data_IF_687718211476
#
_entry.id   IF_687718211476
#
_cell.length_a   1.000
_cell.length_b   1.000
_cell.length_c   1.000
_cell.angle_alpha   90.00
_cell.angle_beta   90.00
_cell.angle_gamma   90.00
#
_symmetry.space_group_name_H-M   'P 1'
#
loop_
_entity.id
_entity.type
_entity.pdbx_description
1 polymer ?
#
# COMPACT_ATOMS: atom_id res chain seq x y z
N UNK A 1 -19.78 42.25 39.85
CA UNK A 1 -20.15 41.03 41.07
C UNK A 1 -21.46 41.38 40.49
N UNK A 2 -22.36 40.42 39.81
CA UNK A 2 -23.65 39.95 39.52
C UNK A 2 -24.18 39.42 40.29
N UNK A 3 -25.01 40.29 41.38
CA UNK A 3 -26.37 39.70 42.50
C UNK A 3 -27.01 38.89 41.66
N UNK A 4 -27.26 37.61 41.67
CA UNK A 4 -28.36 36.88 40.92
C UNK A 4 -29.57 37.31 41.98
N UNK A 5 -30.50 37.59 41.68
CA UNK A 5 -31.45 37.83 42.61
C UNK A 5 -32.17 36.50 43.26
N UNK A 6 -32.11 36.26 44.66
CA UNK A 6 -32.76 35.25 45.35
C UNK A 6 -34.08 35.28 44.52
N UNK A 7 -35.03 35.67 44.11
CA UNK A 7 -36.39 35.72 43.33
C UNK A 7 -36.36 34.58 42.16
N UNK A 8 -35.37 34.80 41.38
CA UNK A 8 -35.01 33.76 40.39
C UNK A 8 -34.71 32.94 40.71
N UNK A 9 -33.88 32.37 41.92
CA UNK A 9 -33.79 31.03 42.15
C UNK A 9 -34.81 30.37 42.21
N UNK A 10 -35.89 31.31 43.51
CA UNK A 10 -37.14 30.32 43.93
C UNK A 10 -37.94 29.99 43.05
N UNK A 11 -38.17 30.65 41.23
CA UNK A 11 -39.09 30.12 40.76
C UNK A 11 -39.10 29.12 39.66
N UNK A 12 -37.09 28.78 39.42
CA UNK A 12 -36.58 28.06 38.95
C UNK A 12 -36.70 26.18 39.65
N UNK A 13 -37.10 26.20 40.80
CA UNK A 13 -37.36 25.52 42.13
C UNK A 13 -38.59 25.29 41.60
N UNK A 14 -39.61 25.91 41.94
CA UNK A 14 -40.81 25.65 41.68
C UNK A 14 -41.69 25.36 40.66
N UNK A 15 -40.49 25.67 38.99
CA UNK A 15 -41.03 24.70 38.12
C UNK A 15 -40.09 23.40 37.65
N UNK A 16 -38.97 23.07 38.43
CA UNK A 16 -38.80 21.99 38.33
C UNK A 16 -38.97 20.84 39.35
N UNK A 17 -39.60 21.65 40.29
CA UNK A 17 -40.16 20.76 41.25
C UNK A 17 -41.50 20.16 40.75
N UNK A 18 -42.20 20.87 39.95
CA UNK A 18 -43.94 21.16 39.55
C UNK A 18 -43.81 19.69 38.34
N UNK A 19 -42.37 20.15 37.14
CA UNK A 19 -42.41 19.24 36.33
C UNK A 19 -41.12 18.78 36.40
N UNK A 20 -41.40 17.29 37.82
CA UNK A 20 -39.59 17.31 37.94
C UNK A 20 -39.62 15.58 36.67
N UNK A 21 -40.95 14.83 36.15
CA UNK A 21 -40.49 13.74 35.66
C UNK A 21 -40.07 14.47 34.24
N UNK A 22 -40.42 15.57 33.42
CA UNK A 22 -40.08 16.54 32.18
C UNK A 22 -38.91 16.37 32.45
N UNK A 23 -37.80 17.18 33.57
CA UNK A 23 -36.53 17.59 33.67
C UNK A 23 -35.58 15.81 33.89
N UNK A 24 -36.22 14.92 34.84
CA UNK A 24 -35.66 14.18 34.74
C UNK A 24 -35.48 13.04 33.15
N UNK A 25 -36.43 13.25 32.71
CA UNK A 25 -36.16 12.42 31.36
C UNK A 25 -35.34 12.96 30.69
N UNK A 26 -35.54 14.63 30.33
CA UNK A 26 -34.63 15.67 29.77
C UNK A 26 -33.30 14.97 29.64
N UNK A 27 -32.77 15.33 31.34
CA UNK A 27 -31.27 14.85 32.09
C UNK A 27 -30.81 13.81 31.74
N UNK A 28 -31.68 12.39 31.48
CA UNK A 28 -31.40 11.17 31.12
C UNK A 28 -31.18 11.18 29.95
N UNK A 29 -31.93 11.87 29.24
CA UNK A 29 -31.39 11.74 27.59
C UNK A 29 -29.98 12.71 27.30
N UNK A 30 -29.91 13.76 28.15
CA UNK A 30 -28.36 14.30 28.20
C UNK A 30 -27.39 13.64 28.29
N UNK A 31 -27.62 13.03 29.67
CA UNK A 31 -26.96 12.75 29.86
C UNK A 31 -26.48 10.82 29.15
N UNK A 32 -27.25 10.20 28.21
CA UNK A 32 -27.01 9.12 27.50
C UNK A 32 -26.51 10.19 26.18
N UNK A 33 -26.34 11.23 26.03
CA UNK A 33 -25.96 11.33 24.70
C UNK A 33 -24.08 12.33 25.46
N UNK A 34 -24.23 12.82 26.13
CA UNK A 34 -23.03 13.61 26.90
C UNK A 34 -21.97 12.58 27.51
N UNK A 35 -22.02 11.66 28.45
CA UNK A 35 -21.35 10.93 28.91
C UNK A 35 -20.59 9.64 27.49
N UNK A 36 -21.41 9.46 26.77
CA UNK A 36 -20.65 8.69 25.50
C UNK A 36 -19.62 9.50 24.98
N UNK A 37 -20.13 10.55 24.70
CA UNK A 37 -19.60 11.79 23.84
C UNK A 37 -18.14 12.07 24.42
N UNK A 38 -18.51 12.61 26.21
CA UNK A 38 -17.04 12.47 26.72
C UNK A 38 -16.20 11.52 26.90
N UNK A 39 -16.49 9.90 26.68
CA UNK A 39 -16.21 8.62 26.94
C UNK A 39 -15.30 8.58 25.45
N UNK A 40 -16.18 8.94 24.53
CA UNK A 40 -15.62 9.22 23.27
C UNK A 40 -14.31 10.31 22.59
N UNK A 41 -14.41 11.42 23.37
CA UNK A 41 -14.00 12.65 22.74
C UNK A 41 -12.21 11.91 24.17
N UNK A 42 -12.50 11.13 24.77
CA UNK A 42 -11.26 10.34 25.29
C UNK A 42 -10.91 9.43 24.76
N UNK A 43 -11.06 8.67 24.47
CA UNK A 43 -10.83 7.31 23.24
C UNK A 43 -10.37 8.32 21.97
N UNK A 44 -10.05 8.74 21.17
CA UNK A 44 -9.86 9.61 20.25
C UNK A 44 -8.52 10.74 20.79
N UNK A 45 -8.60 11.01 22.06
CA UNK A 45 -7.39 12.05 22.81
C UNK A 45 -6.75 11.19 22.86
N UNK A 46 -6.57 9.92 23.13
CA UNK A 46 -5.83 8.51 23.44
C UNK A 46 -5.16 8.04 22.45
N UNK A 47 -6.26 7.70 21.38
CA UNK A 47 -5.35 7.42 20.02
C UNK A 47 -4.92 8.45 19.14
N UNK A 48 -4.98 9.61 19.18
CA UNK A 48 -4.17 10.41 18.57
C UNK A 48 -2.84 10.53 19.35
N UNK A 49 -2.46 9.96 20.28
CA UNK A 49 -1.27 9.43 20.63
C UNK A 49 -0.27 8.48 19.61
N UNK A 50 -0.93 7.43 19.28
CA UNK A 50 -0.50 6.76 18.40
C UNK A 50 -0.31 7.27 16.94
N UNK A 51 -1.71 8.50 16.84
CA UNK A 51 -0.58 9.06 15.47
C UNK A 51 0.36 10.02 15.63
N UNK A 52 0.71 10.71 16.99
CA UNK A 52 1.88 11.94 17.39
C UNK A 52 3.01 10.61 17.07
N UNK A 53 3.71 10.52 16.70
CA UNK A 53 5.03 9.86 16.67
C UNK A 53 5.65 9.78 18.08
N UNK A 54 5.35 8.78 18.85
CA UNK A 54 6.80 8.37 19.86
C UNK A 54 7.81 7.58 18.99
N UNK A 55 9.13 8.02 18.78
CA UNK A 55 9.77 8.04 18.65
C UNK A 55 10.07 5.78 18.82
N UNK A 56 10.14 4.98 17.89
CA UNK A 56 9.95 3.51 18.48
C UNK A 56 11.17 3.86 18.14
N UNK A 57 12.33 2.60 19.13
CA UNK A 57 13.20 1.76 19.52
C UNK A 57 13.06 1.22 17.94
N UNK A 58 14.02 2.23 17.11
CA UNK A 58 13.97 1.45 16.02
C UNK A 58 15.49 0.34 16.17
N UNK A 59 15.41 -0.69 15.66
CA UNK A 59 16.26 -1.78 16.14
C UNK A 59 17.74 -1.49 15.23
N UNK A 60 17.55 -0.74 14.11
CA UNK A 60 18.58 -0.84 12.92
C UNK A 60 19.41 0.86 13.51
N UNK A 61 20.60 1.27 13.18
CA UNK A 61 20.67 2.41 12.74
C UNK A 61 20.31 2.54 11.13
N UNK A 62 18.84 3.61 10.85
CA UNK A 62 18.39 3.72 9.72
C UNK A 62 19.96 4.54 9.03
N UNK A 63 20.68 5.25 8.72
CA UNK A 63 21.59 5.36 8.48
C UNK A 63 23.27 4.85 8.55
N UNK A 64 23.11 3.47 9.05
CA UNK A 64 24.55 2.88 8.89
C UNK A 64 24.66 2.07 7.53
N UNK A 65 25.41 2.82 6.69
CA UNK A 65 25.58 2.33 5.17
C UNK A 65 26.83 3.08 3.99
N UNK A 66 27.32 2.18 3.89
CA UNK A 66 28.11 3.00 2.95
C UNK A 66 27.04 3.62 1.67
N UNK A 67 27.67 4.79 1.41
CA UNK A 67 26.37 6.18 0.53
C UNK A 67 27.04 5.29 -1.00
N UNK A 68 26.14 5.44 -1.86
CA UNK A 68 26.42 5.49 -3.42
C UNK A 68 26.80 7.09 -3.66
N UNK A 69 27.61 7.36 -4.80
CA UNK A 69 27.35 8.25 -5.31
C UNK A 69 26.63 8.38 -6.41
N UNK A 70 26.19 9.55 -6.28
CA UNK A 70 25.40 10.42 -7.58
C UNK A 70 24.91 11.38 -7.48
N UNK A 71 24.67 12.18 -8.53
CA UNK A 71 24.20 13.22 -8.90
C UNK A 71 23.25 13.73 -8.11
N UNK A 72 23.43 14.94 -7.37
CA UNK A 72 22.30 15.40 -6.57
C UNK A 72 21.41 16.43 -7.15
N UNK A 73 19.78 16.17 -7.05
CA UNK A 73 19.06 16.98 -7.62
C UNK A 73 18.06 17.79 -7.07
N UNK A 74 17.43 19.03 -7.24
CA UNK A 74 16.09 19.32 -6.57
C UNK A 74 15.10 19.08 -7.65
N UNK A 75 14.15 18.35 -6.98
CA UNK A 75 12.86 18.42 -7.41
C UNK A 75 11.91 18.67 -6.78
N UNK A 76 10.30 19.14 -7.01
CA UNK A 76 9.15 19.34 -6.39
C UNK A 76 8.41 18.89 -6.43
N UNK A 77 7.58 18.86 -5.31
CA UNK A 77 6.45 17.68 -4.61
C UNK A 77 5.26 18.63 -5.94
N UNK A 78 4.55 17.98 -5.94
CA UNK A 78 3.24 18.25 -6.43
C UNK A 78 2.46 19.74 -6.37
N UNK A 79 2.55 19.92 -4.60
CA UNK A 79 2.13 21.45 -4.43
C UNK A 79 3.11 22.59 -4.39
N UNK A 80 4.58 22.12 -4.27
CA UNK A 80 5.70 23.11 -5.04
C UNK A 80 6.56 22.96 -3.95
N UNK A 81 6.63 22.00 -2.60
CA UNK A 81 7.37 22.12 -1.42
C UNK A 81 8.91 21.39 -2.37
N UNK A 82 10.39 21.84 -2.39
CA UNK A 82 11.19 21.66 -3.16
C UNK A 82 11.60 20.47 -1.94
N UNK A 83 12.26 19.42 -2.80
CA UNK A 83 12.95 17.95 -2.38
C UNK A 83 13.85 17.52 -2.31
N UNK A 84 15.10 17.26 -1.67
CA UNK A 84 16.32 16.99 -2.14
C UNK A 84 16.47 15.25 -2.83
N UNK A 85 16.83 14.97 -3.85
CA UNK A 85 17.26 13.91 -4.31
C UNK A 85 18.13 13.66 -5.23
N UNK A 86 18.74 12.31 -4.66
CA UNK A 86 19.93 11.82 -5.35
C UNK A 86 19.95 10.65 -6.87
N UNK A 87 20.25 11.37 -7.89
CA UNK A 87 20.07 10.44 -9.33
C UNK A 87 21.74 9.35 -9.18
N UNK A 88 21.39 8.06 -9.42
CA UNK A 88 22.30 7.59 -9.70
C UNK A 88 22.13 6.42 -10.83
N UNK A 89 23.39 6.33 -11.34
CA UNK A 89 23.91 5.39 -12.52
C UNK A 89 24.59 4.17 -12.45
N UNK A 90 24.27 3.30 -13.40
CA UNK A 90 25.02 1.87 -13.70
C UNK A 90 26.41 1.96 -13.57
N UNK A 91 27.22 1.36 -13.15
CA UNK A 91 28.79 1.43 -13.01
C UNK A 91 29.06 1.40 -14.81
N UNK A 92 30.26 1.88 -14.72
CA UNK A 92 30.32 1.94 -16.33
C UNK A 92 30.81 0.49 -17.30
N UNK A 93 30.01 0.24 -18.56
CA UNK A 93 29.82 -0.80 -18.77
C UNK A 93 28.73 -2.03 -18.83
N UNK A 94 27.71 -1.40 -17.74
CA UNK A 94 26.94 -1.91 -17.85
C UNK A 94 25.69 -1.18 -18.08
N UNK A 95 25.03 -2.37 -19.58
CA UNK A 95 23.94 -1.35 -20.22
C UNK A 95 22.27 -1.28 -19.25
N UNK A 96 22.51 -0.04 -19.29
CA UNK A 96 20.66 0.26 -18.70
C UNK A 96 19.83 -0.22 -18.75
N UNK A 97 18.93 -0.69 -17.91
CA UNK A 97 17.56 -1.58 -18.01
C UNK A 97 16.21 -0.38 -17.54
N UNK A 98 16.58 0.34 -17.20
CA UNK A 98 15.34 1.11 -16.91
C UNK A 98 15.47 1.94 -15.66
N UNK A 99 14.50 2.89 -14.59
CA UNK A 99 14.77 3.85 -13.87
C UNK A 99 13.42 3.24 -13.08
N UNK A 100 14.40 3.13 -11.52
CA UNK A 100 13.61 2.85 -10.44
C UNK A 100 13.67 4.09 -9.57
N UNK A 101 12.22 4.40 -9.13
CA UNK A 101 12.27 5.26 -7.77
C UNK A 101 12.35 4.64 -6.78
N UNK A 102 13.06 5.07 -5.70
CA UNK A 102 13.25 4.55 -3.92
C UNK A 102 12.76 5.39 -3.36
N UNK A 103 11.73 5.00 -2.35
CA UNK A 103 10.79 5.74 -1.63
C UNK A 103 11.56 5.68 -0.29
N UNK A 104 12.07 6.37 0.60
CA UNK A 104 12.15 5.77 1.87
C UNK A 104 11.42 5.81 3.12
N UNK A 105 11.86 4.99 4.31
CA UNK A 105 11.06 4.94 5.43
C UNK A 105 10.95 6.12 6.44
N UNK A 106 10.35 6.02 7.32
CA UNK A 106 10.36 7.56 8.13
C UNK A 106 11.22 7.33 9.19
N UNK A 107 11.88 9.08 9.05
CA UNK A 107 13.22 9.12 9.32
C UNK A 107 14.45 8.74 8.87
N UNK A 108 14.30 8.19 7.73
CA UNK A 108 15.40 8.30 6.70
C UNK A 108 15.65 9.42 5.80
N UNK A 109 16.50 9.32 5.07
CA UNK A 109 16.97 10.35 3.85
C UNK A 109 17.06 9.33 2.37
N UNK A 110 17.65 10.20 1.51
CA UNK A 110 17.56 9.97 0.39
C UNK A 110 19.44 8.51 -0.12
N UNK A 111 19.79 8.85 0.69
CA UNK A 111 21.23 7.93 0.74
C UNK A 111 20.72 6.45 1.18
N UNK A 112 19.72 6.13 2.00
CA UNK A 112 19.08 5.18 2.76
C UNK A 112 18.97 3.76 1.36
N UNK A 113 18.91 4.05 0.28
CA UNK A 113 18.76 3.32 -0.71
C UNK A 113 20.15 2.54 -0.82
N UNK A 114 21.18 2.91 -0.62
CA UNK A 114 22.09 2.45 -0.24
C UNK A 114 22.27 0.84 0.12
N UNK A 115 21.40 0.77 0.96
CA UNK A 115 21.00 -0.26 1.89
C UNK A 115 20.51 -1.22 0.83
N UNK A 116 19.87 -1.25 -0.07
CA UNK A 116 18.76 -1.73 -0.73
C UNK A 116 19.13 -1.81 -2.34
N UNK A 117 19.83 -0.81 -3.00
CA UNK A 117 19.34 -0.69 -4.48
C UNK A 117 20.60 -0.70 -5.04
N UNK A 118 22.11 -1.03 -4.42
CA UNK A 118 23.41 -1.34 -4.69
C UNK A 118 22.92 -2.61 -5.88
N UNK A 119 22.41 -4.38 -5.82
CA UNK A 119 22.06 -5.15 -6.47
C UNK A 119 21.21 -4.69 -8.09
N UNK A 120 20.37 -3.19 -7.84
CA UNK A 120 19.80 -3.14 -9.18
C UNK A 120 20.58 -2.24 -9.95
N UNK A 121 21.84 -1.33 -9.30
CA UNK A 121 22.55 -0.35 -10.12
C UNK A 121 23.61 -1.57 -10.79
N UNK A 122 23.57 -2.20 -10.11
CA UNK A 122 24.97 -3.64 -10.44
C UNK A 122 23.97 -4.63 -11.50
N UNK A 123 22.98 -4.62 -11.95
CA UNK A 123 21.91 -4.88 -12.55
C UNK A 123 21.94 -4.06 -14.08
N UNK A 124 21.82 -2.98 -13.80
CA UNK A 124 21.89 -1.96 -14.49
C UNK A 124 20.75 -0.79 -14.51
N UNK A 125 19.79 -0.61 -13.30
CA UNK A 125 18.70 0.03 -13.57
C UNK A 125 19.61 1.90 -13.26
N UNK A 126 18.64 2.74 -13.48
CA UNK A 126 19.16 3.98 -12.94
C UNK A 126 18.22 3.96 -11.79
N UNK A 127 18.68 4.48 -10.41
CA UNK A 127 17.85 4.57 -9.37
C UNK A 127 17.65 6.40 -9.10
N UNK A 128 16.79 6.51 -8.85
CA UNK A 128 16.52 7.38 -7.90
C UNK A 128 15.83 7.61 -7.13
N UNK A 129 16.66 8.42 -6.01
CA UNK A 129 16.13 8.17 -4.06
C UNK A 129 16.08 9.76 -3.94
N UNK A 130 14.95 10.26 -2.82
CA UNK A 130 14.50 11.25 -2.47
C UNK A 130 14.28 11.37 -0.76
N UNK A 131 14.75 12.54 -0.54
CA UNK A 131 14.28 13.13 0.65
C UNK A 131 12.80 13.30 0.78
N UNK A 132 11.96 12.71 1.68
CA UNK A 132 10.56 13.44 1.46
C UNK A 132 10.17 14.63 2.32
N UNK A 133 9.44 15.31 2.01
CA UNK A 133 9.40 17.02 2.86
C UNK A 133 9.53 16.51 4.37
N UNK A 134 10.51 17.54 4.79
CA UNK A 134 11.07 17.78 6.53
C UNK A 134 11.91 16.52 6.82
N UNK A 135 12.24 15.68 6.05
CA UNK A 135 13.69 15.05 6.22
C UNK A 135 14.88 15.16 5.06
N UNK A 136 16.04 15.05 5.61
CA UNK A 136 16.81 15.46 5.30
C UNK A 136 17.71 16.25 4.80
N UNK A 137 17.69 16.85 3.68
CA UNK A 137 17.63 18.44 3.39
C UNK A 137 16.76 19.16 2.34
N UNK A 138 15.36 18.21 2.26
CA UNK A 138 14.10 18.39 1.59
C UNK A 138 13.23 19.52 2.71
N UNK A 139 12.56 20.64 1.98
CA UNK A 139 12.13 22.12 2.58
C UNK A 139 11.18 20.79 3.44
N UNK A 140 10.51 21.92 4.61
CA UNK A 140 9.47 21.57 5.58
C UNK A 140 8.00 22.51 4.96
N UNK A 141 7.08 21.91 5.05
CA UNK A 141 5.92 22.35 5.14
C UNK A 141 5.70 23.53 6.31
N UNK A 142 5.27 24.53 6.76
CA UNK A 142 5.23 24.92 7.31
C UNK A 142 3.98 24.59 8.58
N UNK A 143 3.98 24.27 9.85
CA UNK A 143 2.67 23.63 10.93
C UNK A 143 2.72 22.40 10.47
N UNK A 144 3.44 21.69 9.23
CA UNK A 144 3.47 20.37 9.57
C UNK A 144 4.60 19.56 9.64
N UNK A 145 4.10 18.55 10.47
CA UNK A 145 5.28 17.17 10.86
C UNK A 145 4.96 16.47 10.23
N UNK A 146 6.28 15.78 9.61
CA UNK A 146 6.21 14.49 9.05
C UNK A 146 6.22 13.21 10.33
N UNK A 147 5.40 12.54 9.66
CA UNK A 147 4.79 10.95 10.78
C UNK A 147 5.26 9.91 9.87
N UNK A 148 5.08 8.27 11.05
CA UNK A 148 5.06 7.32 9.95
C UNK A 148 4.48 6.92 9.29
N UNK A 149 3.12 7.89 9.27
CA UNK A 149 1.67 7.11 8.17
C UNK A 149 2.20 7.68 7.10
N UNK A 150 2.05 7.27 6.11
CA UNK A 150 1.59 7.65 5.07
C UNK A 150 0.17 8.62 4.65
N UNK A 151 0.06 10.05 4.47
CA UNK A 151 -0.60 11.00 3.97
C UNK A 151 -0.44 11.92 3.03
N UNK A 152 -1.26 12.23 2.49
CA UNK A 152 -1.73 13.05 1.71
C UNK A 152 -0.23 13.98 1.07
N UNK A 153 0.70 14.09 1.90
CA UNK A 153 1.30 14.72 1.85
C UNK A 153 2.85 14.19 0.98
N UNK A 154 2.89 13.08 1.58
CA UNK A 154 3.85 11.91 1.20
C UNK A 154 3.24 11.66 -0.50
N UNK A 155 1.73 11.68 -0.62
CA UNK A 155 1.21 11.30 -1.65
C UNK A 155 2.26 12.31 -3.24
N UNK A 156 2.00 13.75 -2.30
CA UNK A 156 2.10 14.91 -3.48
C UNK A 156 3.85 14.67 -3.57
N UNK A 157 4.61 14.82 -2.36
CA UNK A 157 5.96 14.17 -3.29
C UNK A 157 6.46 13.26 -3.72
N UNK A 158 5.91 12.25 -3.47
CA UNK A 158 6.04 10.96 -4.56
C UNK A 158 5.54 11.53 -5.87
N UNK A 159 4.07 12.25 -5.86
CA UNK A 159 3.88 12.33 -7.14
C UNK A 159 4.52 12.75 -8.13
N UNK A 160 5.13 14.52 -7.49
CA UNK A 160 6.11 15.25 -7.87
C UNK A 160 7.91 14.95 -9.00
N UNK A 161 7.90 13.89 -7.45
CA UNK A 161 9.43 12.70 -8.06
C UNK A 161 9.02 11.94 -9.08
N UNK A 162 7.80 11.76 -9.08
CA UNK A 162 7.88 10.75 -10.80
C UNK A 162 7.30 11.56 -11.63
N UNK A 163 6.86 12.56 -11.60
CA UNK A 163 6.38 14.00 -12.82
C UNK A 163 7.98 14.31 -13.12
N UNK A 164 8.94 14.43 -12.06
CA UNK A 164 11.06 14.43 -12.84
C UNK A 164 11.07 13.73 -13.26
N UNK A 165 11.09 12.24 -12.95
CA UNK A 165 11.49 10.76 -13.51
C UNK A 165 10.89 10.92 -15.08
N UNK A 166 9.34 11.30 -15.12
CA UNK A 166 8.90 11.15 -16.78
C UNK A 166 9.87 12.28 -17.26
N UNK A 167 9.61 13.46 -17.31
CA UNK A 167 10.56 14.71 -17.52
C UNK A 167 11.86 13.76 -17.83
N UNK A 168 12.51 13.46 -17.00
CA UNK A 168 13.83 13.30 -17.49
C UNK A 168 14.07 12.25 -18.58
N UNK A 169 12.84 11.05 -18.46
CA UNK A 169 13.42 9.67 -19.34
C UNK A 169 12.64 10.34 -20.73
N UNK A 170 11.59 11.26 -20.81
CA UNK A 170 11.53 12.05 -21.55
C UNK A 170 12.66 12.82 -22.58
N UNK A 171 13.43 13.69 -21.83
CA UNK A 171 14.37 14.32 -22.23
C UNK A 171 15.62 13.47 -22.74
N UNK A 172 15.79 12.41 -21.99
CA UNK A 172 17.06 11.11 -22.65
C UNK A 172 16.36 10.31 -23.65
N UNK A 173 14.98 10.53 -24.16
CA UNK A 173 14.61 9.77 -25.55
C UNK A 173 14.35 7.98 -24.94
N UNK A 174 14.07 7.94 -23.94
CA UNK A 174 14.29 6.27 -23.04
C UNK A 174 12.56 6.47 -23.28
N UNK A 175 11.86 4.86 -22.91
CA UNK A 175 10.54 4.73 -22.55
C UNK A 175 10.26 5.34 -21.15
N UNK A 176 8.93 6.05 -21.03
CA UNK A 176 8.40 6.52 -19.78
C UNK A 176 7.65 5.33 -19.31
N UNK A 177 8.47 4.59 -18.40
CA UNK A 177 8.56 3.51 -17.52
C UNK A 177 8.83 3.05 -16.22
N UNK A 178 8.17 3.38 -15.33
CA UNK A 178 9.26 3.51 -13.63
C UNK A 178 8.98 2.26 -12.93
N UNK A 179 9.67 1.93 -12.78
CA UNK A 179 10.15 0.97 -11.42
C UNK A 179 9.78 1.70 -9.74
N UNK A 180 8.64 1.33 -8.74
CA UNK A 180 8.76 2.12 -7.69
C UNK A 180 8.89 1.10 -6.60
N UNK A 181 10.29 1.64 -5.50
CA UNK A 181 11.04 0.71 -5.04
C UNK A 181 10.30 1.35 -3.42
N UNK A 182 9.28 0.75 -2.84
CA UNK A 182 9.33 1.58 -1.40
C UNK A 182 9.55 0.64 0.10
N UNK A 183 10.02 1.00 0.97
CA UNK A 183 10.03 0.98 1.97
C UNK A 183 9.13 1.47 3.46
N UNK A 184 8.40 0.68 4.01
CA UNK A 184 7.59 0.80 5.11
C UNK A 184 6.47 2.09 4.76
N UNK A 185 6.80 3.03 5.45
CA UNK A 185 5.80 4.41 4.72
C UNK A 185 5.91 5.01 3.19
N UNK A 186 7.05 4.50 2.93
CA UNK A 186 7.64 4.67 1.02
C UNK A 186 7.19 3.54 0.49
N UNK A 187 7.05 2.38 1.33
CA UNK A 187 5.82 1.62 0.56
C UNK A 187 4.64 1.64 0.22
N UNK A 188 4.16 2.01 1.12
CA UNK A 188 2.69 2.50 1.30
C UNK A 188 2.23 3.95 0.44
N UNK A 189 3.33 5.24 0.55
CA UNK A 189 3.07 5.52 -0.08
C UNK A 189 3.09 5.43 -1.76
N UNK A 190 4.68 4.15 -2.60
CA UNK A 190 4.27 3.72 -3.51
C UNK A 190 2.64 3.10 -4.06
N UNK A 191 2.18 2.40 -3.23
CA UNK A 191 1.34 1.81 -3.21
C UNK A 191 0.03 2.85 -3.51
N UNK A 192 -0.02 3.60 -3.05
CA UNK A 192 -1.17 4.98 -3.21
C UNK A 192 -0.57 5.64 -4.43
N UNK A 193 0.45 6.42 -4.81
CA UNK A 193 0.50 6.70 -6.32
C UNK A 193 0.73 5.95 -7.33
N UNK A 194 0.63 4.74 -7.02
CA UNK A 194 1.07 3.81 -8.17
C UNK A 194 -0.23 3.52 -8.67
N UNK A 195 -1.69 3.64 -7.52
CA UNK A 195 -3.04 3.38 -8.33
C UNK A 195 -3.56 4.41 -9.24
N UNK A 196 -2.87 5.25 -9.10
CA UNK A 196 -3.47 6.10 -10.04
C UNK A 196 -2.12 7.33 -11.03
N UNK A 197 -0.93 6.41 -11.36
CA UNK A 197 -0.30 6.82 -11.87
C UNK A 197 0.06 5.34 -13.05
N UNK A 198 -0.16 5.52 -14.47
CA UNK A 198 -0.12 4.70 -15.50
C UNK A 198 1.60 4.36 -15.97
N UNK A 199 2.34 5.02 -15.72
CA UNK A 199 4.15 5.04 -16.12
C UNK A 199 4.83 4.09 -15.28
N UNK A 200 4.15 4.02 -13.86
CA UNK A 200 4.25 3.32 -12.90
C UNK A 200 3.89 1.71 -13.24
N UNK A 201 5.31 0.98 -14.01
CA UNK A 201 5.01 -0.28 -14.37
C UNK A 201 5.26 -1.43 -13.42
N UNK A 202 6.25 -1.72 -12.03
CA UNK A 202 6.57 -2.60 -11.30
C UNK A 202 6.50 -2.14 -10.18
N UNK A 203 6.33 -2.71 -8.88
CA UNK A 203 6.30 -2.39 -7.53
C UNK A 203 6.83 -3.08 -6.57
N UNK A 204 7.96 -3.11 -6.13
CA UNK A 204 8.58 -3.43 -4.92
C UNK A 204 8.08 -2.56 -3.43
N UNK A 205 7.85 -3.44 -2.56
CA UNK A 205 7.18 -3.25 -1.41
C UNK A 205 8.18 -3.80 -0.15
N UNK A 206 8.80 -3.26 0.91
CA UNK A 206 9.11 -3.84 2.30
C UNK A 206 8.60 -3.39 3.08
N UNK A 207 7.83 -4.21 4.40
CA UNK A 207 7.42 -3.37 5.65
C UNK A 207 5.84 -2.61 5.32
N UNK A 208 5.14 -2.90 3.94
CA UNK A 208 3.74 -2.24 3.81
C UNK A 208 2.59 -2.40 4.77
N UNK A 209 2.11 -1.21 5.06
CA UNK A 209 0.64 -1.56 6.00
C UNK A 209 -0.62 -0.22 5.46
N UNK A 210 -1.59 -0.58 6.22
CA UNK A 210 -2.38 0.47 5.92
C UNK A 210 -2.69 1.01 7.27
N UNK A 211 -2.36 2.44 7.33
CA UNK A 211 -2.90 3.35 8.65
C UNK A 211 -4.13 3.08 8.67
N UNK A 212 -5.40 2.62 7.88
CA UNK A 212 -6.45 2.56 9.13
C UNK A 212 -6.70 0.75 9.40
N UNK A 213 -5.90 0.38 9.13
CA UNK A 213 -5.86 -0.74 9.80
C UNK A 213 -4.98 -1.30 11.07
N UNK A 214 -3.65 -0.69 11.04
CA UNK A 214 -2.56 -0.77 11.43
C UNK A 214 -3.35 -0.06 12.61
N UNK A 215 -3.43 1.08 12.50
CA UNK A 215 -4.38 1.48 13.70
C UNK A 215 -5.37 1.12 14.28
N UNK A 216 -6.59 0.32 14.15
CA UNK A 216 -7.33 -0.30 14.52
C UNK A 216 -6.97 -1.69 15.43
N UNK A 217 -5.61 -2.03 14.65
CA UNK A 217 -4.80 -3.04 15.40
C UNK A 217 -4.05 -2.72 16.61
N UNK A 218 -3.80 -1.45 16.70
CA UNK A 218 -3.15 -0.58 17.76
C UNK A 218 -3.77 -0.47 18.87
N UNK A 219 -4.89 0.52 18.53
CA UNK A 219 -6.36 0.55 19.17
C UNK A 219 -6.93 -0.17 20.06
N UNK A 220 -6.64 -1.47 19.29
CA UNK A 220 -7.43 -2.76 20.23
C UNK A 220 -6.34 -3.07 21.37
N UNK A 221 -4.90 -3.25 20.76
CA UNK A 221 -3.61 -3.45 21.34
C UNK A 221 -3.61 -2.80 22.94
N UNK A 222 -3.49 -1.54 22.36
CA UNK A 222 -2.98 -0.59 23.45
C UNK A 222 -4.32 -0.40 24.46
N UNK A 223 -5.70 -0.80 24.30
CA UNK A 223 -6.70 -0.41 25.05
C UNK A 223 -7.08 -1.06 25.99
N UNK A 224 -6.29 -2.12 26.63
CA UNK A 224 -5.53 -2.84 27.67
C UNK A 224 -5.05 -1.76 28.60
N UNK A 225 -4.09 -0.85 28.39
CA UNK A 225 -3.23 -0.14 29.09
C UNK A 225 -4.17 1.06 29.47
N UNK A 226 -5.18 1.64 28.70
CA UNK A 226 -6.10 2.97 29.36
C UNK A 226 -7.42 2.70 29.88
N UNK A 227 -7.92 1.27 29.47
CA UNK A 227 -9.08 0.88 29.76
C UNK A 227 -9.31 -0.17 31.16
N UNK A 228 -9.07 0.22 32.23
CA UNK A 228 -8.82 -0.58 33.38
C UNK A 228 -10.08 -1.89 34.22
N UNK A 229 -11.37 -1.03 33.20
CA UNK A 229 -12.57 -2.36 33.21
C UNK A 229 -12.19 -3.06 32.19
N UNK A 230 -12.36 -4.59 31.83
CA UNK A 230 -11.88 -5.43 30.87
C UNK A 230 -13.54 -5.56 29.83
N UNK A 231 -14.20 -5.22 30.91
CA UNK A 231 -15.85 -5.37 30.01
C UNK A 231 -15.94 -4.04 29.06
N UNK A 232 -15.05 -2.81 29.41
CA UNK A 232 -15.38 -1.39 28.56
C UNK A 232 -14.56 -1.62 27.47
N UNK A 233 -13.47 -2.34 27.37
CA UNK A 233 -12.58 -2.73 25.91
C UNK A 233 -12.74 -3.61 25.32
N UNK A 234 -13.29 -4.99 26.07
CA UNK A 234 -13.27 -6.76 25.07
C UNK A 234 -14.47 -6.68 24.54
N UNK A 235 -15.18 -6.03 24.31
CA UNK A 235 -16.70 -5.85 23.53
C UNK A 235 -17.11 -5.10 22.99
N UNK A 236 -16.65 -4.31 22.67
CA UNK A 236 -16.49 -3.19 21.16
C UNK A 236 -16.70 -3.78 20.05
N UNK A 237 -18.46 -3.88 19.41
CA UNK A 237 -18.65 -4.19 18.08
C UNK A 237 -17.80 -4.05 17.21
N UNK A 238 -17.19 -4.35 15.76
CA UNK A 238 -16.67 -3.68 15.28
C UNK A 238 -16.93 -2.26 14.27
N UNK A 239 -17.94 -2.09 14.59
CA UNK A 239 -18.43 -0.84 13.99
C UNK A 239 -17.94 0.76 15.30
N UNK A 240 -18.22 -0.04 16.25
CA UNK A 240 -17.34 1.16 17.06
C UNK A 240 -16.23 1.39 16.78
N UNK A 241 -15.22 0.46 16.30
CA UNK A 241 -13.49 0.67 16.00
C UNK A 241 -14.08 1.51 15.02
N UNK A 242 -14.57 1.10 13.78
CA UNK A 242 -14.69 1.52 12.84
C UNK A 242 -15.08 3.16 12.99
N UNK A 243 -16.06 3.47 13.42
CA UNK A 243 -16.74 5.04 13.77
C UNK A 243 -15.89 5.50 14.58
N UNK A 244 -14.68 5.33 16.01
CA UNK A 244 -13.95 5.42 16.43
C UNK A 244 -12.75 6.23 15.92
N UNK A 245 -12.31 5.19 14.46
CA UNK A 245 -11.34 5.25 13.61
C UNK A 245 -11.75 6.67 13.22
N UNK A 246 -12.91 6.59 12.26
CA UNK A 246 -13.62 7.79 11.71
C UNK A 246 -13.23 8.85 12.17
N UNK A 247 -13.54 9.13 13.58
CA UNK A 247 -13.76 10.51 14.00
C UNK A 247 -12.13 10.38 14.20
N UNK A 248 -11.14 10.07 14.67
CA UNK A 248 -9.97 9.92 14.64
C UNK A 248 -9.31 10.92 13.51
N UNK A 249 -9.40 10.38 12.17
CA UNK A 249 -9.11 10.80 10.94
C UNK A 249 -9.53 11.95 10.48
N UNK A 250 -11.12 12.60 11.14
CA UNK A 250 -11.78 13.48 11.28
C UNK A 250 -10.86 14.19 11.93
N UNK A 251 -10.70 14.18 12.84
CA UNK A 251 -9.48 15.27 14.06
C UNK A 251 -8.36 15.21 13.62
N UNK A 252 -7.46 14.29 13.09
CA UNK A 252 -6.44 14.46 12.55
C UNK A 252 -6.59 15.55 10.89
N UNK A 253 -7.17 15.44 10.49
CA UNK A 253 -7.71 16.37 8.96
C UNK A 253 -7.67 17.84 10.06
N UNK A 254 -8.21 18.09 10.88
CA UNK A 254 -8.16 19.40 11.63
C UNK A 254 -6.76 19.45 12.21
N UNK A 255 -6.41 18.97 13.08
CA UNK A 255 -4.86 19.21 14.40
C UNK A 255 -3.71 18.93 13.27
N UNK A 256 -3.67 18.12 12.24
CA UNK A 256 -2.63 17.99 11.49
C UNK A 256 -2.24 18.48 10.28
N UNK A 257 -3.41 19.13 9.50
CA UNK A 257 -3.53 19.89 8.17
C UNK A 257 -3.56 18.44 7.20
N UNK A 258 -3.31 17.45 7.23
CA UNK A 258 -3.33 16.37 6.64
C UNK A 258 -4.75 15.33 6.52
N UNK A 259 -4.53 14.46 5.73
CA UNK A 259 -5.41 13.06 5.31
C UNK A 259 -4.38 11.81 5.22
N UNK A 260 -4.70 10.65 5.78
CA UNK A 260 -4.24 9.61 5.94
C UNK A 260 -4.95 8.70 4.53
N UNK A 261 -4.89 8.55 3.43
CA UNK A 261 -5.42 7.45 2.47
C UNK A 261 -5.53 6.19 2.89
N UNK A 262 -6.37 5.39 2.11
CA UNK A 262 -6.46 3.86 2.69
C UNK A 262 -5.83 2.95 1.30
N UNK A 263 -4.52 2.16 1.87
CA UNK A 263 -3.45 1.53 1.00
C UNK A 263 -4.56 0.53 0.62
N UNK A 264 -5.64 0.06 1.36
CA UNK A 264 -6.34 -1.44 1.08
C UNK A 264 -7.25 -0.62 0.33
N UNK A 265 -7.74 -0.25 0.05
CA UNK A 265 -8.78 0.96 -0.84
C UNK A 265 -8.10 1.16 -1.93
N UNK A 266 -6.90 1.73 -2.14
CA UNK A 266 -6.11 1.89 -3.29
C UNK A 266 -5.46 0.53 -3.81
N UNK A 267 -5.49 -0.71 -3.40
CA UNK A 267 -5.17 -1.63 -3.89
C UNK A 267 -6.33 -2.41 -4.83
N UNK A 268 -7.22 -2.21 -4.13
CA UNK A 268 -8.55 -2.73 -4.42
C UNK A 268 -9.58 -2.16 -5.64
N UNK A 269 -8.63 -1.10 -5.73
CA UNK A 269 -9.23 -0.46 -7.13
C UNK A 269 -7.94 0.30 -8.25
N UNK A 270 -6.54 -0.68 -7.80
CA UNK A 270 -5.45 -0.41 -9.01
C UNK A 270 -5.69 -1.81 -10.08
N UNK A 271 -5.40 -0.78 -11.19
CA UNK A 271 -5.84 -2.00 -12.44
C UNK A 271 -4.40 -2.79 -12.18
N UNK A 272 -4.88 -4.08 -12.74
CA UNK A 272 -3.79 -5.32 -13.22
C UNK A 272 -2.31 -4.59 -12.65
N UNK A 273 -1.15 -4.58 -12.04
CA UNK A 273 -0.02 -4.35 -11.89
C UNK A 273 0.99 -5.57 -11.09
N UNK A 274 2.32 -5.49 -11.75
CA UNK A 274 2.98 -5.88 -10.79
C UNK A 274 3.08 -5.60 -9.27
N UNK A 275 3.28 -6.51 -8.38
CA UNK A 275 3.50 -6.29 -7.31
C UNK A 275 4.17 -7.41 -6.38
N UNK A 276 5.35 -6.90 -6.12
CA UNK A 276 6.60 -7.78 -4.85
C UNK A 276 6.19 -7.24 -3.31
N UNK A 277 5.65 -8.13 -2.58
CA UNK A 277 5.58 -7.78 -1.19
C UNK A 277 6.85 -8.97 -0.55
N UNK A 278 7.06 -7.62 0.25
CA UNK A 278 8.09 -8.28 0.94
C UNK A 278 8.09 -7.67 2.47
N UNK A 279 8.21 -9.02 3.57
CA UNK A 279 7.90 -8.59 5.32
C UNK A 279 8.40 -9.82 6.30
N UNK A 280 9.36 -8.71 7.11
CA UNK A 280 9.77 -9.62 8.02
C UNK A 280 8.60 -10.14 8.69
N UNK A 281 9.09 -11.75 8.98
CA UNK A 281 7.83 -12.47 10.02
C UNK A 281 7.90 -12.24 11.24
N UNK A 282 9.11 -11.52 12.29
CA UNK A 282 9.20 -10.98 13.67
C UNK A 282 8.65 -9.83 13.47
N UNK A 283 8.08 -9.34 12.45
CA UNK A 283 7.82 -7.73 13.05
C UNK A 283 6.80 -7.34 14.05
N UNK A 284 7.80 -7.14 15.27
CA UNK A 284 6.28 -6.80 16.09
C UNK A 284 6.06 -5.57 16.49
N UNK A 285 6.21 -5.03 14.78
CA UNK A 285 6.01 -3.03 14.80
C UNK A 285 5.13 -3.04 14.12
N UNK A 286 4.74 -3.76 12.79
CA UNK A 286 3.84 -4.01 11.38
C UNK A 286 3.84 -5.40 11.55
N UNK A 287 2.51 -6.06 11.97
CA UNK A 287 2.37 -7.32 12.10
C UNK A 287 2.60 -7.94 10.89
N UNK A 288 3.16 -9.14 10.89
CA UNK A 288 2.92 -9.81 9.30
C UNK A 288 1.71 -10.03 8.40
N UNK A 289 0.35 -10.13 8.88
CA UNK A 289 -0.63 -10.27 9.24
C UNK A 289 -1.14 -8.67 8.13
N UNK A 290 -0.64 -7.58 7.90
CA UNK A 290 -0.60 -6.36 7.25
C UNK A 290 -0.44 -6.83 5.97
N UNK A 291 0.93 -7.52 5.46
CA UNK A 291 1.52 -7.41 4.59
C UNK A 291 0.37 -9.14 3.88
N UNK A 292 0.74 -10.02 4.68
CA UNK A 292 -1.14 -11.11 4.24
C UNK A 292 -1.82 -10.48 3.61
N UNK A 293 -2.74 -9.48 4.41
CA UNK A 293 -3.76 -8.51 3.81
C UNK A 293 -3.58 -7.79 3.08
N UNK A 294 -2.48 -7.13 2.81
CA UNK A 294 -2.52 -6.17 1.31
C UNK A 294 -2.20 -6.92 -0.11
N UNK A 295 -1.23 -8.40 0.15
CA UNK A 295 -1.37 -9.37 -0.58
C UNK A 295 -2.33 -9.68 -1.13
N UNK A 296 -3.51 -9.94 -0.31
CA UNK A 296 -4.87 -11.06 -0.79
C UNK A 296 -5.65 -9.75 -1.62
N UNK A 297 -5.71 -8.40 -1.17
CA UNK A 297 -6.25 -7.37 -1.92
C UNK A 297 -5.54 -6.79 -3.36
N UNK A 298 -4.41 -7.14 -3.20
CA UNK A 298 -4.11 -6.85 -4.18
C UNK A 298 -4.18 -7.36 -5.83
N UNK A 299 -4.12 -6.67 -6.98
CA UNK A 299 -3.84 -7.43 -7.93
C UNK A 299 -3.18 -8.31 -9.10
N UNK A 300 -3.55 -8.92 -9.56
CA UNK A 300 -2.63 -9.93 -10.38
C UNK A 300 -1.72 -8.82 -11.36
N UNK A 301 -0.46 -9.34 -11.82
CA UNK A 301 0.36 -10.61 -11.14
C UNK A 301 0.79 -9.97 -9.78
N UNK A 302 1.00 -10.75 -8.71
CA UNK A 302 0.95 -10.55 -7.53
C UNK A 302 2.38 -11.51 -6.48
N UNK A 303 3.14 -11.10 -5.86
CA UNK A 303 4.13 -12.16 -4.94
C UNK A 303 4.39 -11.87 -3.82
N UNK A 304 4.50 -12.59 -2.77
CA UNK A 304 4.82 -12.31 -1.58
C UNK A 304 5.93 -13.18 -0.80
N UNK A 305 6.32 -12.53 -0.27
CA UNK A 305 7.96 -13.18 0.56
C UNK A 305 8.10 -12.46 2.08
N UNK A 306 7.76 -13.85 2.87
CA UNK A 306 8.01 -13.25 4.15
C UNK A 306 9.18 -13.97 4.39
N UNK A 307 9.95 -12.89 5.10
CA UNK A 307 11.55 -13.36 5.23
C UNK A 307 11.33 -13.90 7.33
N UNK A 308 11.53 -15.11 6.62
CA UNK A 308 11.86 -15.94 8.17
C UNK A 308 13.27 -14.89 9.12
N UNK A 309 12.50 -14.99 10.74
CA UNK A 309 13.65 -14.45 11.54
C UNK A 309 13.59 -12.58 11.70
N UNK A 310 13.44 -12.01 10.44
CA UNK A 310 13.70 -10.48 10.32
C UNK A 310 12.24 -9.73 11.09
N UNK A 311 13.25 -8.95 11.26
CA UNK A 311 12.43 -7.34 12.05
C UNK A 311 11.85 -6.44 11.13
N UNK A 312 10.75 -5.63 11.56
CA UNK A 312 10.94 -4.64 10.54
C UNK A 312 11.88 -3.92 10.28
N UNK A 313 11.59 -3.55 8.81
CA UNK A 313 12.72 -3.85 7.90
C UNK A 313 14.16 -4.28 7.73
N UNK A 314 14.44 -5.26 8.34
CA UNK A 314 15.71 -6.06 8.15
C UNK A 314 15.60 -7.02 7.22
N UNK A 315 14.89 -7.22 6.36
CA UNK A 315 14.35 -8.47 5.67
C UNK A 315 16.01 -8.55 4.40
N UNK A 316 15.97 -7.31 4.81
CA UNK A 316 17.75 -7.04 3.44
C UNK A 316 18.64 -7.52 4.33
N UNK A 317 18.85 -7.16 5.73
CA UNK A 317 19.87 -7.79 6.38
C UNK A 317 19.79 -9.18 6.48
N UNK A 318 18.73 -9.09 6.59
CA UNK A 318 18.43 -11.19 7.42
C UNK A 318 18.71 -12.09 6.14
N UNK A 319 18.83 -11.59 5.01
CA UNK A 319 18.22 -12.26 3.50
C UNK A 319 18.67 -11.54 2.47
N UNK A 320 20.46 -10.87 2.24
CA UNK A 320 20.92 -10.22 1.14
C UNK A 320 20.92 -10.77 0.17
N UNK A 321 21.31 -11.68 -0.30
CA UNK A 321 21.60 -12.37 -1.34
C UNK A 321 20.60 -12.73 -1.99
N UNK A 322 19.27 -13.15 -1.53
CA UNK A 322 18.49 -13.52 -1.76
C UNK A 322 17.09 -12.27 -1.81
N UNK A 323 17.47 -11.09 -0.85
CA UNK A 323 16.64 -10.16 -1.05
C UNK A 323 17.45 -9.32 -2.74
N UNK A 324 18.59 -8.84 -3.00
CA UNK A 324 19.01 -9.10 -3.96
C UNK A 324 18.17 -9.84 -5.34
N UNK A 325 19.08 -10.71 -5.16
CA UNK A 325 18.12 -11.66 -6.15
C UNK A 325 16.71 -11.54 -6.85
N UNK A 326 15.66 -11.76 -5.56
CA UNK A 326 14.31 -11.54 -5.99
C UNK A 326 14.04 -9.77 -6.42
N UNK A 327 14.34 -8.53 -5.65
CA UNK A 327 14.35 -7.56 -6.13
C UNK A 327 14.34 -7.37 -7.71
N UNK A 328 16.21 -7.51 -8.01
CA UNK A 328 16.32 -7.64 -9.38
C UNK A 328 15.65 -8.17 -10.13
N UNK A 329 15.39 -9.88 -9.93
CA UNK A 329 14.48 -10.29 -11.36
C UNK A 329 13.06 -10.08 -11.27
N UNK A 330 12.43 -9.23 -9.86
CA UNK A 330 11.09 -9.07 -10.30
C UNK A 330 11.24 -7.44 -11.11
N UNK A 331 11.67 -6.90 -10.93
CA UNK A 331 12.32 -5.52 -12.27
C UNK A 331 12.71 -6.08 -13.69
N UNK A 332 13.39 -6.80 -13.54
CA UNK A 332 14.19 -7.90 -14.93
C UNK A 332 12.87 -7.94 -15.63
N UNK A 333 11.60 -8.66 -14.81
CA UNK A 333 10.74 -9.08 -15.59
C UNK A 333 9.81 -8.60 -15.79
N UNK A 334 9.06 -7.36 -15.41
CA UNK A 334 8.30 -5.93 -15.53
C UNK A 334 9.11 -5.07 -16.30
N UNK A 335 9.78 -4.48 -15.84
CA UNK A 335 10.41 -3.11 -16.32
C UNK A 335 11.86 -3.18 -17.22
N UNK A 336 12.46 -4.52 -17.47
CA UNK A 336 13.83 -4.54 -18.25
C UNK A 336 12.57 -5.37 -19.87
N UNK A 337 12.88 -4.37 -20.66
CA UNK A 337 12.37 -4.74 -22.21
C UNK A 337 14.03 -5.22 -22.15
N UNK A 338 14.50 -6.90 -22.65
CA UNK A 338 15.44 -7.62 -23.27
C UNK A 338 15.13 -7.16 -24.60
N UNK A 339 15.83 -6.77 -25.35
CA UNK A 339 15.89 -6.47 -26.84
C UNK A 339 15.35 -8.04 -27.21
N UNK A 340 14.36 -8.60 -27.56
CA UNK A 340 14.10 -9.68 -28.24
C UNK A 340 14.72 -9.41 -29.16
N UNK A 341 15.44 -10.24 -29.86
CA UNK A 341 15.53 -10.17 -31.77
C UNK A 341 14.57 -10.14 -32.35
N UNK A 342 13.24 -10.56 -31.78
CA UNK A 342 11.90 -11.24 -32.34
C UNK A 342 11.17 -10.05 -32.62
N UNK A 343 11.38 -9.39 -31.93
CA UNK A 343 10.07 -8.03 -31.36
C UNK A 343 10.69 -6.51 -32.35
N UNK A 344 11.98 -6.40 -32.60
CA UNK A 344 12.03 -5.70 -34.03
C UNK A 344 11.03 -5.53 -35.28
N UNK A 345 9.76 -4.90 -35.17
CA UNK A 345 9.04 -4.79 -36.15
C UNK A 345 8.84 -5.77 -37.13
N UNK A 346 7.44 -6.57 -36.78
CA UNK A 346 6.94 -6.92 -38.01
C UNK A 346 5.98 -6.56 -38.12
N UNK A 347 5.66 -5.58 -39.18
CA UNK A 347 4.07 -4.68 -39.58
C UNK A 347 3.03 -5.77 -39.77
N UNK A 348 3.44 -7.07 -40.20
CA UNK A 348 2.24 -8.01 -40.27
C UNK A 348 1.45 -8.84 -39.56
N UNK A 349 2.17 -8.34 -38.47
CA UNK A 349 1.74 -9.35 -37.01
C UNK A 349 0.27 -9.24 -37.00
N UNK A 350 -0.30 -7.66 -36.89
CA UNK A 350 -1.93 -7.30 -36.89
C UNK A 350 -2.47 -8.19 -38.20
N UNK A 351 -1.79 -7.87 -39.10
CA UNK A 351 -2.66 -8.55 -40.51
C UNK A 351 -2.64 -10.13 -40.61
N UNK A 352 -1.61 -10.73 -40.01
CA UNK A 352 -1.49 -11.82 -39.95
C UNK A 352 -2.49 -12.37 -39.16
N UNK A 353 -2.85 -12.03 -37.58
CA UNK A 353 -3.99 -12.07 -36.79
C UNK A 353 -4.93 -12.10 -37.40
N UNK A 354 -5.60 -10.38 -38.03
CA UNK A 354 -6.36 -10.44 -38.57
C UNK A 354 -7.37 -11.65 -39.96
N UNK A 355 -6.12 -11.75 -40.49
CA UNK A 355 -6.54 -12.72 -41.29
C UNK A 355 -6.55 -14.43 -41.29
N UNK A 356 -6.09 -14.66 -39.96
CA UNK A 356 -6.47 -15.82 -39.42
C UNK A 356 -7.59 -15.89 -38.72
N UNK A 357 -8.04 -15.20 -38.15
CA UNK A 357 -9.22 -14.85 -37.70
C UNK A 357 -10.57 -14.79 -38.86
N UNK A 358 -10.05 -14.62 -39.92
CA UNK A 358 -11.01 -14.42 -40.74
C UNK A 358 -11.12 -15.90 -41.47
N UNK A 359 -9.84 -16.66 -41.55
CA UNK A 359 -9.74 -17.72 -42.42
C UNK A 359 -10.34 -18.82 -41.57
N UNK A 360 -10.06 -18.51 -39.99
CA UNK A 360 -11.21 -19.79 -38.96
C UNK A 360 -12.53 -19.34 -38.69
N UNK A 361 -13.01 -18.68 -39.38
CA UNK A 361 -14.41 -19.03 -39.30
C UNK A 361 -15.47 -19.58 -40.54
N UNK A 362 -14.65 -20.42 -41.53
CA UNK A 362 -15.21 -20.88 -42.26
C UNK A 362 -14.83 -22.33 -42.56
N UNK A 363 -14.74 -23.26 -42.41
CA UNK A 363 -15.61 -24.65 -42.14
C UNK A 363 -16.56 -25.44 -41.14
N UNK A 364 -17.74 -25.46 -40.75
CA UNK A 364 -18.45 -26.54 -39.52
C UNK A 364 -17.93 -27.99 -40.72
N UNK A 365 -17.89 -28.80 -39.90
CA UNK A 365 -18.11 -30.36 -40.12
C UNK A 365 -19.03 -31.03 -40.17
N UNK A 366 -20.03 -30.69 -41.56
CA UNK A 366 -21.20 -31.21 -42.05
C UNK A 366 -20.92 -31.51 -43.42
N UNK A 367 -21.32 -32.59 -44.05
CA UNK A 367 -21.38 -32.95 -45.65
C UNK A 367 -20.22 -33.24 -45.64
N UNK A 368 -19.46 -34.61 -45.53
CA UNK A 368 -18.97 -35.83 -46.36
C UNK A 368 -19.55 -37.27 -45.81
N UNK A 369 -20.75 -37.39 -46.50
CA UNK A 369 -21.37 -38.84 -46.46
C UNK A 369 -22.21 -39.23 -47.85
N UNK A 370 -22.08 -39.19 -48.71
CA UNK A 370 -23.40 -39.84 -49.70
C UNK A 370 -22.13 -40.38 -50.40
N UNK A 371 -22.61 -42.14 -50.92
CA UNK A 371 -22.51 -42.96 -52.66
C UNK A 371 -20.80 -43.40 -52.27
N UNK A 372 -20.39 -44.70 -52.54
CA UNK A 372 -21.42 -45.70 -52.60
C UNK A 372 -20.69 -47.39 -52.61
N UNK A 373 -21.30 -48.16 -52.11
CA UNK A 373 -21.87 -50.07 -52.42
C UNK A 373 -19.96 -50.57 -52.24
N UNK A 374 -21.05 -51.73 -51.54
CA UNK A 374 -20.96 -53.04 -51.78
C UNK A 374 -21.50 -53.75 -50.44
N UNK A 375 -21.95 -55.10 -50.51
CA UNK A 375 -22.90 -55.43 -49.51
C UNK A 375 -22.20 -56.78 -49.56
N UNK A 376 -22.80 -57.91 -48.85
CA UNK A 376 -23.36 -58.42 -47.70
C UNK A 376 -22.68 -59.60 -46.71
N UNK A 377 -22.55 -59.38 -45.04
CA UNK A 377 -23.44 -60.91 -44.40
C UNK A 377 -22.18 -61.16 -43.44
N UNK A 378 -22.19 -61.36 -42.47
CA UNK A 378 -22.97 -62.68 -41.35
C UNK A 378 -22.45 -62.30 -40.07
N UNK A 379 -23.81 -62.83 -39.54
CA UNK A 379 -24.32 -63.18 -38.18
C UNK A 379 -23.58 -62.57 -37.12
N UNK A 380 -24.65 -61.84 -35.93
CA UNK A 380 -25.11 -62.48 -34.67
C UNK A 380 -23.92 -62.92 -33.77
N UNK A 381 -24.12 -62.28 -32.45
CA UNK A 381 -24.13 -62.91 -30.97
C UNK A 381 -23.97 -61.49 -30.18
N UNK A 382 -24.98 -60.86 -28.87
CA UNK A 382 -25.31 -61.20 -28.48
C UNK A 382 -24.11 -61.51 -27.35
N UNK A 383 -24.08 -60.97 -25.87
CA UNK A 383 -24.09 -61.16 -24.83
C UNK A 383 -24.08 -59.91 -23.78
N UNK A 384 -24.72 -59.80 -22.62
CA UNK A 384 -24.17 -58.36 -21.69
C UNK A 384 -24.15 -59.34 -20.37
N UNK A 385 -23.34 -57.99 -19.52
CA UNK A 385 -23.24 -58.66 -18.19
C UNK A 385 -22.20 -57.35 -17.44
N UNK A 386 -22.80 -56.61 -16.64
CA UNK A 386 -23.53 -56.56 -15.14
C UNK A 386 -22.35 -56.76 -14.61
N UNK A 387 -21.85 -55.51 -13.57
CA UNK A 387 -21.90 -55.57 -12.28
C UNK A 387 -20.64 -55.82 -11.57
N UNK A 388 -20.21 -54.96 -11.12
CA UNK A 388 -19.67 -54.69 -9.68
C UNK A 388 -18.78 -54.87 -8.73
N UNK A 389 -18.38 -54.20 -7.91
CA UNK A 389 -17.76 -54.34 -6.89
C UNK A 389 -16.09 -54.42 -6.74
N UNK A 390 -15.85 -54.13 -5.83
CA UNK A 390 -15.66 -53.18 -4.43
C UNK A 390 -14.18 -52.98 -3.41
N UNK A 391 -14.44 -52.50 -2.92
CA UNK A 391 -13.12 -51.76 -1.46
C UNK A 391 -11.51 -52.94 -1.61
N UNK A 392 -10.83 -52.21 -1.82
CA UNK A 392 -9.90 -51.63 -0.93
C UNK A 392 -8.82 -50.16 -1.33
#
# INVERSE_FOLDING_TARGET
MLATSPFMLGGIWTAISHNWALFSILLTLLLLVIVPALVLAKYVRISLNIMKDTVPPLSVPQLCFDRIPGEERDVFAADGIRLRGIFMHPPPGVSRRGLVIFAPEFMSDRNSCARYCRPLLEAGYDVFSFDFRGHGESAKEEGFNPRQWASDREISDMTGVISFAEQWLEKMGYPVEIGLFGISRGACTSILVAAQNPVVKAIVVDGAFSSDHTLEHLMKRWAKIFAKVKFVYENHPPEFWRFLRWCLFVTCRFKFGCTYPSVKKALKRMPPRPLLFVHGQRDSYIPVEQSRMLYALAPQPKYLWIVQGAKHNQSVDMAPAEYARRTVQFFDQYLWRKAEPSNMYQPDRFVRMARSARDGVARSPRDQNEGESRVPASSANVTAEVASKSQN
#
